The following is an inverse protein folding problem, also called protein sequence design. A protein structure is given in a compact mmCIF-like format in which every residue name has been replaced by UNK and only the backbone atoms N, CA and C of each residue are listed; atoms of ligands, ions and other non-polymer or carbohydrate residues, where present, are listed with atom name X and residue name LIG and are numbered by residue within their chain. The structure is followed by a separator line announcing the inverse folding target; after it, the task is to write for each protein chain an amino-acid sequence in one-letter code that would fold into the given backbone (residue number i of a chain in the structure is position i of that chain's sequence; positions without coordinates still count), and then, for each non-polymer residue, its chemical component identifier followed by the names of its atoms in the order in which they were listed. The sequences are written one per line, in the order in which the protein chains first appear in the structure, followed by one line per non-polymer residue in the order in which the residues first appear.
data_IF_505072391832
#
_entry.id   IF_505072391832
#
_cell.length_a   1.000
_cell.length_b   1.000
_cell.length_c   1.000
_cell.angle_alpha   90.00
_cell.angle_beta   90.00
_cell.angle_gamma   90.00
#
_symmetry.space_group_name_H-M   'P 1'
#
loop_
_entity.id
_entity.type
_entity.pdbx_description
1 polymer ?
#
# COMPACT_ATOMS: atom_id res chain seq x y z
N UNK A 1 21.71 2.35 6.73
CA UNK A 1 20.96 3.50 7.37
C UNK A 1 22.28 4.28 7.85
N UNK A 2 22.22 5.90 7.50
CA UNK A 2 23.02 6.61 8.07
C UNK A 2 22.03 7.78 8.77
N UNK A 3 22.08 7.32 9.84
CA UNK A 3 21.63 8.42 11.16
C UNK A 3 22.60 9.34 11.75
N UNK A 4 23.01 10.27 11.18
CA UNK A 4 23.89 10.97 11.91
C UNK A 4 25.32 11.37 11.37
N UNK A 5 25.90 12.31 12.15
CA UNK A 5 27.54 12.42 11.50
C UNK A 5 28.62 11.57 12.02
N UNK A 6 28.08 10.06 12.01
CA UNK A 6 29.36 9.56 12.70
C UNK A 6 29.76 8.28 11.77
N UNK A 7 31.10 8.26 11.49
CA UNK A 7 31.52 7.36 10.71
C UNK A 7 31.44 5.79 10.97
N UNK A 8 30.06 5.08 11.70
CA UNK A 8 29.76 4.13 12.24
C UNK A 8 28.93 3.81 11.83
N UNK A 9 28.54 2.86 11.06
CA UNK A 9 26.80 2.32 10.52
C UNK A 9 26.55 1.88 12.02
N UNK A 10 25.10 2.01 12.64
CA UNK A 10 24.40 1.77 13.42
C UNK A 10 23.86 0.39 12.59
N UNK A 11 23.86 -1.04 13.21
CA UNK A 11 23.38 -2.18 13.40
C UNK A 11 22.55 -2.37 14.41
N UNK A 12 22.08 -1.79 15.64
CA UNK A 12 21.35 -2.31 16.40
C UNK A 12 19.83 -1.80 16.20
N UNK A 13 19.89 -0.46 15.60
CA UNK A 13 18.42 -0.19 15.39
C UNK A 13 17.84 -1.00 13.86
N UNK A 14 18.84 -1.27 12.87
CA UNK A 14 18.05 -1.75 12.04
C UNK A 14 17.77 -3.33 12.28
N UNK A 15 18.20 -3.92 12.79
CA UNK A 15 17.92 -5.49 13.59
C UNK A 15 16.38 -5.41 14.70
N UNK A 16 16.23 -4.67 15.70
CA UNK A 16 14.97 -3.85 15.91
C UNK A 16 14.05 -3.97 15.13
N UNK A 17 13.91 -3.09 14.22
CA UNK A 17 13.29 -2.76 13.54
C UNK A 17 12.64 -3.81 12.57
N UNK A 18 13.96 -4.88 11.93
CA UNK A 18 13.51 -6.29 11.23
C UNK A 18 12.77 -6.78 12.94
N UNK A 19 13.42 -7.25 13.63
CA UNK A 19 12.71 -8.15 14.93
C UNK A 19 11.13 -7.50 14.63
N UNK A 20 10.36 -5.81 14.81
CA UNK A 20 9.60 -5.53 15.09
C UNK A 20 8.56 -5.73 13.85
N UNK A 21 8.76 -5.71 13.17
CA UNK A 21 7.97 -6.22 11.53
C UNK A 21 7.80 -7.66 11.22
N UNK A 22 8.69 -8.42 11.50
CA UNK A 22 8.83 -9.70 12.25
C UNK A 22 7.78 -10.31 12.50
N UNK A 23 7.49 -9.48 13.66
CA UNK A 23 6.70 -9.95 14.73
C UNK A 23 5.09 -9.08 14.40
N UNK A 24 5.06 -7.99 14.46
CA UNK A 24 4.35 -7.36 13.92
C UNK A 24 3.52 -7.74 12.36
N UNK A 25 3.68 -8.31 11.97
CA UNK A 25 3.22 -8.26 10.69
C UNK A 25 2.80 -10.42 10.14
N UNK A 26 3.18 -10.71 11.53
CA UNK A 26 3.71 -12.15 11.20
C UNK A 26 4.71 -12.69 9.96
N UNK A 27 5.89 -12.38 10.03
CA UNK A 27 6.48 -12.66 8.80
C UNK A 27 6.76 -14.11 8.87
N UNK A 28 6.75 -15.29 8.06
CA UNK A 28 7.20 -16.29 8.36
C UNK A 28 8.79 -16.41 7.66
N UNK A 29 9.82 -16.50 8.53
CA UNK A 29 11.06 -16.82 8.55
C UNK A 29 12.05 -16.98 9.30
N UNK A 30 13.16 -18.03 8.95
CA UNK A 30 13.96 -18.45 10.04
C UNK A 30 14.81 -17.33 10.72
N UNK A 31 14.26 -16.36 10.68
CA UNK A 31 15.34 -15.24 11.40
C UNK A 31 15.49 -14.05 10.60
N UNK A 32 15.91 -12.47 11.12
CA UNK A 32 16.06 -11.44 10.48
C UNK A 32 17.15 -11.24 9.66
N UNK A 33 18.24 -12.26 9.61
CA UNK A 33 19.16 -12.57 9.09
C UNK A 33 19.23 -13.36 7.61
N UNK A 34 18.38 -13.42 7.46
CA UNK A 34 17.67 -14.25 6.13
C UNK A 34 17.44 -13.23 4.70
N UNK A 35 18.39 -13.33 3.67
CA UNK A 35 17.97 -12.46 2.89
C UNK A 35 16.64 -12.20 2.22
N UNK A 36 15.91 -11.13 2.28
CA UNK A 36 14.51 -10.68 1.89
C UNK A 36 14.64 -12.06 0.53
N UNK A 37 15.37 -12.48 -0.42
CA UNK A 37 14.63 -12.72 -1.57
C UNK A 37 14.63 -14.57 -1.62
N UNK A 38 15.28 -14.64 -0.37
CA UNK A 38 14.57 -16.14 -0.18
C UNK A 38 13.22 -16.66 0.81
N UNK A 39 12.84 -15.33 0.76
CA UNK A 39 10.96 -15.30 1.30
C UNK A 39 10.44 -15.48 0.15
N UNK A 40 8.71 -16.22 0.42
CA UNK A 40 7.37 -16.12 -0.31
C UNK A 40 7.35 -14.33 -0.68
N UNK A 41 6.48 -14.73 -1.73
CA UNK A 41 6.13 -13.36 -2.14
C UNK A 41 5.15 -12.77 -1.31
N UNK A 42 4.71 -13.03 -0.64
CA UNK A 42 3.44 -12.61 1.15
C UNK A 42 4.43 -12.12 1.70
N UNK A 43 5.25 -12.70 2.21
CA UNK A 43 6.31 -12.40 3.14
C UNK A 43 7.32 -11.06 2.79
N UNK A 44 7.84 -11.09 1.50
CA UNK A 44 8.15 -9.91 0.54
C UNK A 44 7.42 -8.78 0.38
N UNK A 45 5.91 -8.81 0.67
CA UNK A 45 5.26 -7.79 0.15
C UNK A 45 5.22 -7.17 1.97
N UNK A 46 5.12 -7.82 2.91
CA UNK A 46 4.72 -7.64 4.17
C UNK A 46 5.72 -7.05 4.84
N UNK A 47 7.33 -7.57 4.33
CA UNK A 47 8.56 -6.50 4.70
C UNK A 47 8.57 -5.32 4.72
N UNK A 48 8.77 -5.33 2.90
CA UNK A 48 8.52 -4.00 2.34
C UNK A 48 7.28 -2.88 3.18
N UNK A 49 6.10 -3.88 2.82
CA UNK A 49 5.29 -2.77 3.82
C UNK A 49 5.53 -1.96 5.24
N UNK A 50 5.91 -3.18 5.87
CA UNK A 50 6.41 -2.68 7.55
C UNK A 50 7.44 -1.78 7.49
N UNK A 51 8.44 -1.87 6.47
CA UNK A 51 9.75 -1.18 6.36
C UNK A 51 8.84 0.29 6.29
N UNK A 52 8.31 0.56 5.24
CA UNK A 52 7.87 1.71 4.74
C UNK A 52 6.88 2.39 6.41
N UNK A 53 6.00 1.98 6.58
CA UNK A 53 5.52 2.01 8.10
C UNK A 53 5.95 2.71 9.35
N UNK A 54 7.02 1.83 9.28
CA UNK A 54 7.91 2.28 10.62
C UNK A 54 9.05 3.08 9.88
N UNK A 55 9.01 4.04 9.10
CA UNK A 55 9.64 5.74 8.70
C UNK A 55 8.55 6.20 9.42
N UNK A 56 7.47 5.78 10.17
CA UNK A 56 6.33 7.15 10.24
C UNK A 56 5.90 7.98 8.74
N UNK A 57 5.50 7.81 7.95
CA UNK A 57 5.52 8.36 6.92
C UNK A 57 3.99 9.37 7.10
N UNK A 58 4.15 10.78 6.62
CA UNK A 58 2.54 11.27 6.77
C UNK A 58 1.84 11.44 5.60
N UNK A 59 2.52 10.97 4.23
CA UNK A 59 2.19 10.22 3.08
C UNK A 59 2.36 8.86 2.73
N UNK A 60 1.56 7.57 2.40
CA UNK A 60 1.87 6.44 2.37
C UNK A 60 1.48 6.33 1.10
N UNK A 61 2.68 5.86 -0.35
CA UNK A 61 1.93 5.96 -1.43
C UNK A 61 2.03 4.13 -2.07
N UNK A 62 1.20 3.63 -2.15
CA UNK A 62 1.43 1.91 -2.54
C UNK A 62 0.39 1.54 -4.20
N UNK A 63 1.38 0.73 -4.75
CA UNK A 63 0.91 0.30 -5.98
C UNK A 63 0.84 -1.01 -5.88
N UNK A 64 0.01 -1.78 -6.29
CA UNK A 64 -0.14 -3.06 -6.60
C UNK A 64 0.25 -3.64 -5.22
N UNK A 65 -0.05 -3.45 -4.17
CA UNK A 65 0.91 -4.03 -3.25
C UNK A 65 0.82 -5.38 -2.34
N UNK A 66 -0.87 -6.15 -3.01
CA UNK A 66 -1.38 -7.86 -2.95
C UNK A 66 -1.16 -8.22 -3.68
N UNK A 67 -0.73 -7.69 -5.32
CA UNK A 67 -0.80 -8.49 -6.58
C UNK A 67 -0.15 -9.97 -6.48
N UNK A 68 -0.46 -10.65 -6.70
CA UNK A 68 0.18 -12.02 -6.95
C UNK A 68 0.03 -12.76 -5.11
N UNK A 69 -0.77 -12.10 -4.24
CA UNK A 69 -0.68 -12.31 -3.14
C UNK A 69 -1.69 -13.54 -2.64
N UNK A 70 -1.69 -14.44 -1.59
CA UNK A 70 -2.92 -15.72 -1.48
C UNK A 70 -3.89 -13.93 -0.62
N UNK A 71 -5.46 -14.54 -0.53
CA UNK A 71 -6.19 -13.75 -0.01
C UNK A 71 -5.68 -13.53 1.49
N UNK A 72 -5.82 -14.31 2.50
CA UNK A 72 -4.53 -13.88 3.66
C UNK A 72 -3.89 -12.81 3.74
N UNK A 73 -2.77 -13.24 3.28
CA UNK A 73 -1.72 -12.12 2.79
C UNK A 73 -2.10 -10.67 2.29
N UNK A 74 -3.19 -10.30 2.12
CA UNK A 74 -3.92 -9.80 0.88
C UNK A 74 -4.87 -8.61 2.45
N UNK A 75 -5.37 -9.41 3.05
CA UNK A 75 -6.17 -8.41 4.06
C UNK A 75 -5.20 -8.40 4.76
N UNK A 76 -3.79 -9.11 5.53
CA UNK A 76 -2.77 -8.31 6.41
C UNK A 76 -2.63 -6.89 6.00
N UNK A 77 -2.45 -6.85 4.31
CA UNK A 77 -1.43 -5.73 3.79
C UNK A 77 -3.04 -4.28 3.86
N UNK A 78 -4.38 -5.06 3.50
CA UNK A 78 -5.35 -3.89 3.81
C UNK A 78 -5.65 -3.48 5.04
N UNK A 79 -5.74 -4.38 6.21
CA UNK A 79 -5.55 -3.74 7.64
C UNK A 79 -4.59 -2.98 7.99
N UNK A 80 -3.31 -3.13 7.58
CA UNK A 80 -2.27 -1.85 7.68
C UNK A 80 -2.73 -0.63 7.22
N UNK A 81 -3.13 -1.16 6.03
CA UNK A 81 -3.37 0.02 5.20
C UNK A 81 -4.30 1.36 6.23
N UNK A 82 -5.28 0.38 6.73
CA UNK A 82 -6.53 1.35 7.57
C UNK A 82 -5.84 1.16 8.26
N UNK A 83 -5.07 0.60 9.46
CA UNK A 83 -4.36 1.38 10.69
C UNK A 83 -3.69 2.78 10.36
N UNK A 84 -2.88 3.03 8.98
CA UNK A 84 -2.18 4.10 8.51
C UNK A 84 -3.31 5.19 8.50
N UNK A 85 -4.48 5.07 7.69
CA UNK A 85 -5.62 6.04 7.90
C UNK A 85 -5.68 6.90 9.30
N UNK A 86 -5.99 5.35 9.81
CA UNK A 86 -6.52 5.59 11.37
C UNK A 86 -5.93 6.70 12.10
N UNK A 87 -4.75 6.39 11.71
CA UNK A 87 -3.35 7.08 12.18
C UNK A 87 -3.20 8.70 11.89
N UNK A 88 -4.03 9.12 10.91
CA UNK A 88 -3.82 10.43 9.69
C UNK A 88 -2.96 10.35 8.81
N UNK A 89 -2.26 9.43 8.72
CA UNK A 89 -1.43 8.90 6.92
C UNK A 89 -2.64 9.30 5.87
N UNK A 90 -1.90 10.34 5.29
CA UNK A 90 -2.85 10.15 3.94
C UNK A 90 -2.21 9.06 2.84
N UNK A 91 -3.35 8.23 3.19
CA UNK A 91 -3.04 7.31 1.63
C UNK A 91 -3.43 7.12 0.39
N UNK A 92 -2.31 6.64 -0.64
CA UNK A 92 -2.78 6.71 -1.74
C UNK A 92 -2.24 5.39 -2.06
N UNK A 93 -3.84 4.68 -2.79
CA UNK A 93 -3.58 3.54 -2.90
C UNK A 93 -3.88 3.48 -4.67
N UNK A 94 -3.15 2.21 -5.38
CA UNK A 94 -3.27 2.22 -6.49
C UNK A 94 -3.43 0.54 -6.66
N UNK A 95 -4.54 0.33 -7.69
CA UNK A 95 -4.73 -1.04 -7.58
C UNK A 95 -6.21 -1.19 -8.77
N UNK A 96 -6.44 -2.07 -9.40
CA UNK A 96 -7.66 -2.82 -10.22
C UNK A 96 -8.76 -3.50 -9.53
N UNK A 97 -8.89 -4.06 -8.55
CA UNK A 97 -9.27 -4.86 -7.83
C UNK A 97 -10.74 -3.50 -7.57
N UNK A 98 -11.61 -3.42 -7.92
CA UNK A 98 -13.24 -2.72 -7.76
C UNK A 98 -13.43 -2.73 -6.11
N UNK A 99 -13.88 -3.93 -6.00
CA UNK A 99 -14.18 -4.15 -4.55
C UNK A 99 -13.46 -4.08 -3.38
N UNK A 100 -11.79 -4.00 -3.53
CA UNK A 100 -10.91 -3.77 -2.78
C UNK A 100 -11.17 -1.68 -2.70
N UNK A 101 -11.12 -1.54 -3.92
CA UNK A 101 -10.96 -0.29 -3.89
C UNK A 101 -12.02 0.63 -3.66
N UNK A 102 -13.36 0.35 -3.43
CA UNK A 102 -14.74 0.44 -2.52
C UNK A 102 -14.46 0.30 -1.26
N UNK A 103 -14.15 -0.49 -0.68
CA UNK A 103 -14.27 -0.97 1.01
C UNK A 103 -12.98 0.15 1.08
N UNK A 104 -11.95 0.09 1.02
CA UNK A 104 -10.83 0.95 1.53
C UNK A 104 -10.58 2.61 1.28
N UNK A 105 -11.37 2.82 0.25
CA UNK A 105 -10.78 4.33 0.09
C UNK A 105 -12.04 4.96 0.13
N UNK A 106 -11.92 6.23 0.64
CA UNK A 106 -12.56 7.55 0.79
C UNK A 106 -12.84 8.35 -0.35
N UNK A 107 -11.88 8.56 -1.41
CA UNK A 107 -12.24 8.94 -2.73
C UNK A 107 -11.32 8.12 -3.76
N UNK A 108 -11.97 7.68 -5.19
CA UNK A 108 -11.31 6.85 -5.85
C UNK A 108 -11.65 7.87 -7.31
N UNK A 109 -9.70 8.04 -7.55
CA UNK A 109 -9.57 8.92 -8.84
C UNK A 109 -9.69 7.64 -10.11
N UNK A 110 -10.31 7.84 -11.06
CA UNK A 110 -10.18 6.91 -11.86
C UNK A 110 -9.58 7.69 -13.10
N UNK A 111 -8.49 6.82 -14.09
CA UNK A 111 -7.77 7.24 -15.12
C UNK A 111 -7.72 5.96 -15.98
N UNK A 112 -8.42 6.49 -17.20
CA UNK A 112 -8.35 5.76 -18.19
C UNK A 112 -7.50 6.44 -19.79
N UNK A 113 -6.76 5.93 -20.58
CA UNK A 113 -6.04 6.49 -21.73
C UNK A 113 -5.32 6.91 -21.38
N UNK A 114 -4.79 7.49 -20.22
CA UNK A 114 -3.95 8.16 -19.64
C UNK A 114 -4.20 10.11 -19.51
N UNK A 115 -5.88 10.06 -18.78
CA UNK A 115 -6.32 11.16 -18.41
C UNK A 115 -7.17 10.81 -17.15
N UNK A 116 -7.47 11.82 -16.70
CA UNK A 116 -8.39 11.71 -15.35
C UNK A 116 -9.87 11.77 -16.15
N UNK A 117 -10.64 10.25 -16.10
CA UNK A 117 -12.34 10.14 -16.02
C UNK A 117 -12.89 10.66 -15.02
N UNK A 118 -12.56 10.48 -14.10
CA UNK A 118 -13.20 11.09 -13.00
C UNK A 118 -13.22 10.61 -11.31
N UNK A 119 -13.49 11.34 -10.34
CA UNK A 119 -13.45 11.40 -9.30
C UNK A 119 -14.80 11.11 -8.14
N UNK A 120 -14.83 10.25 -7.64
CA UNK A 120 -16.35 9.18 -7.01
C UNK A 120 -15.58 9.91 -5.55
N UNK A 121 -16.82 9.49 -4.72
CA UNK A 121 -17.05 9.46 -2.96
C UNK A 121 -16.72 7.94 -3.27
N UNK A 122 -15.85 7.30 -2.20
CA UNK A 122 -15.81 5.61 -2.35
C UNK A 122 -16.66 4.66 -1.58
N UNK A 123 -17.30 5.26 -0.94
CA UNK A 123 -18.55 5.22 0.56
C UNK A 123 -20.07 5.43 -0.79
N UNK A 124 -19.82 6.24 -1.71
CA UNK A 124 -21.22 5.98 -2.51
C UNK A 124 -21.49 5.17 -3.68
N UNK A 125 -20.17 5.95 -4.21
CA UNK A 125 -19.66 5.13 -5.37
C UNK A 125 -20.33 3.55 -6.03
N UNK A 126 -21.52 2.99 -6.92
CA UNK A 126 -21.15 1.14 -7.28
C UNK A 126 -19.78 1.20 -8.12
N UNK A 127 -20.04 0.06 -8.23
CA UNK A 127 -18.45 -0.75 -8.66
C UNK A 127 -19.36 -0.44 -10.24
N UNK A 128 -20.38 -0.48 -10.52
CA UNK A 128 -20.83 -0.23 -12.04
C UNK A 128 -20.48 1.05 -12.69
N UNK A 129 -20.37 1.94 -11.63
CA UNK A 129 -20.04 3.50 -12.20
C UNK A 129 -18.71 3.94 -12.46
N UNK A 130 -17.92 2.95 -11.21
CA UNK A 130 -16.20 3.06 -11.67
C UNK A 130 -16.20 2.41 -12.71
N UNK A 131 -15.94 1.30 -12.79
CA UNK A 131 -16.14 0.58 -14.06
C UNK A 131 -16.44 1.17 -15.58
N UNK A 132 -17.84 1.66 -15.48
CA UNK A 132 -17.77 2.60 -16.98
C UNK A 132 -16.98 3.89 -16.95
N UNK A 133 -16.45 4.55 -15.80
CA UNK A 133 -15.07 5.22 -16.08
C UNK A 133 -13.79 4.80 -16.23
N UNK A 134 -13.59 3.35 -16.15
CA UNK A 134 -12.18 2.84 -16.69
C UNK A 134 -12.61 2.52 -18.19
N UNK A 135 -13.56 2.64 -18.90
CA UNK A 135 -13.90 2.38 -20.07
C UNK A 135 -13.85 3.55 -21.06
N UNK A 136 -14.38 4.45 -20.47
CA UNK A 136 -14.68 5.88 -21.14
C UNK A 136 -13.70 6.84 -21.28
N UNK A 137 -13.15 6.85 -22.12
CA UNK A 137 -11.88 8.03 -22.17
C UNK A 137 -13.15 9.29 -21.93
N UNK A 138 -12.44 10.08 -20.53
CA UNK A 138 -13.14 11.31 -20.19
C UNK A 138 -13.47 11.81 -20.79
N UNK A 139 -15.01 12.22 -21.12
CA UNK A 139 -16.15 13.23 -21.98
C UNK A 139 -15.22 14.23 -22.00
N UNK A 140 -15.04 14.85 -23.13
CA UNK A 140 -15.19 16.34 -22.95
C UNK A 140 -16.01 17.35 -22.55
N UNK A 141 -16.00 17.68 -21.77
CA UNK A 141 -16.68 18.78 -20.36
C UNK A 141 -15.62 19.55 -19.60
N UNK A 142 -15.02 20.18 -20.99
CA UNK A 142 -14.34 21.67 -20.35
C UNK A 142 -13.89 22.50 -21.26
N UNK A 143 -14.91 22.98 -22.15
CA UNK A 143 -14.79 24.22 -23.10
C UNK A 143 -16.20 24.68 -22.89
N UNK A 144 -16.52 25.37 -22.12
CA UNK A 144 -17.24 26.50 -21.77
C UNK A 144 -17.13 27.39 -20.12
#
# INVERSE_FOLDING_TARGET
FRRGRTLFTDRKTPSHLAEAVVEELDVNTPGIHIPVRRLSGGNVQKVLVGREIASSPTVLLTAYAVRGLDINASYTIYDLINKQKERGVAVVFVGEDLDVLLELSDRILVLCGGKVSGVVDGRTASKWDVGMMMTQLGGDNADE
#
